data_IF_842352385237
#
_entry.id   IF_842352385237
#
_cell.length_a   1.000
_cell.length_b   1.000
_cell.length_c   1.000
_cell.angle_alpha   90.00
_cell.angle_beta   90.00
_cell.angle_gamma   90.00
#
_symmetry.space_group_name_H-M   'P 1'
#
loop_
_entity.id
_entity.type
_entity.pdbx_description
1 polymer ?
#
# COMPACT_ATOMS: atom_id res chain seq x y z
N UNK A 1 -14.55 -29.87 -8.25
CA UNK A 1 -14.08 -28.52 -8.43
C UNK A 1 -15.07 -27.32 -7.98
N UNK A 2 -14.94 -26.63 -6.52
CA UNK A 2 -15.65 -25.59 -6.29
C UNK A 2 -14.56 -24.78 -6.37
N UNK A 3 -15.77 -23.93 -7.58
CA UNK A 3 -15.29 -22.21 -7.79
C UNK A 3 -15.18 -21.46 -6.55
N UNK A 4 -14.59 -20.96 -6.20
CA UNK A 4 -14.75 -19.99 -5.07
C UNK A 4 -14.44 -18.63 -6.50
N UNK A 5 -15.63 -17.85 -6.52
CA UNK A 5 -15.86 -16.49 -7.10
C UNK A 5 -15.88 -15.80 -6.13
N UNK A 6 -14.39 -15.50 -5.72
CA UNK A 6 -14.04 -14.58 -4.70
C UNK A 6 -14.92 -13.20 -5.25
N UNK A 7 -15.44 -12.69 -4.02
CA UNK A 7 -16.14 -11.46 -4.16
C UNK A 7 -15.23 -10.50 -3.75
N UNK A 8 -14.17 -9.85 -4.30
CA UNK A 8 -13.58 -9.67 -4.13
C UNK A 8 -13.79 -7.73 -3.89
N UNK A 9 -14.76 -7.84 -2.69
CA UNK A 9 -15.16 -6.51 -2.08
C UNK A 9 -13.92 -5.62 -1.91
N UNK A 10 -13.59 -4.41 -2.35
CA UNK A 10 -11.87 -4.12 -2.25
C UNK A 10 -12.43 -3.18 -0.86
N UNK A 11 -11.23 -3.52 0.14
CA UNK A 11 -11.46 -2.66 1.27
C UNK A 11 -11.09 -1.46 1.67
N UNK A 12 -11.59 -0.37 1.55
CA UNK A 12 -11.60 0.84 1.22
C UNK A 12 -10.78 1.49 2.52
N UNK A 13 -9.93 2.60 2.45
CA UNK A 13 -9.55 3.29 3.50
C UNK A 13 -8.45 2.76 4.46
N UNK A 14 -7.99 1.41 3.41
CA UNK A 14 -6.48 0.69 4.08
C UNK A 14 -5.75 1.82 4.63
N UNK A 15 -5.15 1.28 5.92
CA UNK A 15 -3.36 2.06 6.75
C UNK A 15 -2.80 1.10 6.74
N UNK A 16 -1.73 1.08 5.64
CA UNK A 16 -0.33 -0.02 5.85
C UNK A 16 0.90 1.04 6.32
N UNK A 17 1.27 0.17 7.09
CA UNK A 17 2.60 0.33 7.43
C UNK A 17 3.92 -0.33 7.25
N UNK A 18 4.64 0.19 6.53
CA UNK A 18 6.41 -0.83 6.29
C UNK A 18 7.21 -0.32 7.67
N UNK A 19 8.30 -0.56 7.77
CA UNK A 19 9.34 -0.50 8.75
C UNK A 19 10.57 -0.17 8.07
N UNK A 20 11.35 -0.39 8.89
CA UNK A 20 13.12 0.20 8.07
C UNK A 20 13.66 -0.41 7.05
N UNK A 21 13.18 -1.57 6.55
CA UNK A 21 13.77 -2.27 5.64
C UNK A 21 12.77 -2.36 4.02
N UNK A 22 13.34 -2.20 3.13
CA UNK A 22 12.67 -2.63 2.12
C UNK A 22 10.90 -3.02 1.95
N UNK A 23 9.97 -2.65 1.86
CA UNK A 23 8.59 -2.80 1.72
C UNK A 23 8.19 -3.23 0.13
N UNK A 24 6.94 -4.12 0.21
CA UNK A 24 5.80 -4.01 -0.56
C UNK A 24 4.55 -3.90 0.19
N UNK A 25 4.02 -2.40 -0.73
CA UNK A 25 2.73 -2.36 0.68
C UNK A 25 1.29 -2.35 -0.80
N UNK A 26 0.44 -2.89 -0.88
CA UNK A 26 -0.42 -2.86 -1.96
C UNK A 26 -1.76 -2.60 -1.09
N UNK A 27 -1.93 -1.55 -1.20
CA UNK A 27 -3.51 -1.32 -1.02
C UNK A 27 -4.19 -1.89 -1.98
N UNK A 28 -5.74 -1.31 -1.57
CA UNK A 28 -6.82 -1.33 -2.60
C UNK A 28 -7.63 -0.90 -3.50
N UNK A 29 -8.89 -1.19 -3.74
CA UNK A 29 -9.89 -0.05 -4.30
C UNK A 29 -10.27 1.20 -3.08
N UNK A 30 -9.97 2.14 -2.92
CA UNK A 30 -10.30 2.93 -2.00
C UNK A 30 -9.56 4.17 -1.77
N UNK A 31 -9.13 4.93 -0.69
CA UNK A 31 -8.61 5.83 -0.52
C UNK A 31 -7.55 5.62 1.11
N UNK A 32 -6.54 5.13 0.49
CA UNK A 32 -6.01 4.19 1.50
C UNK A 32 -4.39 5.07 1.48
N UNK A 33 -3.85 4.64 3.09
CA UNK A 33 -3.04 5.34 3.56
C UNK A 33 -1.62 4.62 3.91
N UNK A 34 -0.77 4.90 2.47
CA UNK A 34 0.88 3.99 2.64
C UNK A 34 1.88 4.61 2.97
N UNK A 35 2.33 4.07 4.22
CA UNK A 35 3.73 4.74 4.74
C UNK A 35 4.53 3.54 4.62
N UNK A 36 5.27 3.77 3.67
CA UNK A 36 6.94 3.52 3.24
C UNK A 36 8.27 3.09 5.00
N UNK A 37 7.69 4.31 5.38
CA UNK A 37 8.84 4.45 6.21
C UNK A 37 10.09 4.90 5.63
N UNK A 38 10.65 3.65 6.11
CA UNK A 38 12.58 3.69 5.80
C UNK A 38 13.16 2.36 4.74
N UNK A 39 13.97 2.79 4.13
CA UNK A 39 14.53 1.47 2.96
C UNK A 39 13.70 1.92 1.88
N UNK A 40 13.82 1.26 0.64
CA UNK A 40 13.49 1.21 -0.75
C UNK A 40 12.15 0.74 -0.67
N UNK A 41 10.94 1.31 -0.71
CA UNK A 41 9.72 0.73 -0.82
C UNK A 41 8.99 0.69 -2.43
N UNK A 42 8.16 -0.18 -2.23
CA UNK A 42 7.47 -0.05 -3.47
C UNK A 42 6.02 -0.06 -2.52
N UNK A 43 5.16 1.15 -3.23
CA UNK A 43 4.21 1.37 -2.68
C UNK A 43 2.58 1.99 -3.46
N UNK A 44 1.49 1.23 -3.92
CA UNK A 44 1.15 0.57 -4.98
C UNK A 44 -0.74 0.91 -4.38
N UNK A 45 -0.95 2.02 -4.14
CA UNK A 45 -2.05 2.18 -3.85
C UNK A 45 -3.69 1.60 -4.42
N UNK A 46 -3.11 1.12 -5.78
CA UNK A 46 -4.60 0.94 -6.55
C UNK A 46 -5.18 1.85 -7.14
N UNK A 47 -6.39 1.34 -6.91
CA UNK A 47 -7.89 2.00 -7.49
C UNK A 47 -8.39 3.48 -6.78
N UNK A 48 -8.14 4.84 -6.85
CA UNK A 48 -8.60 5.67 -5.84
C UNK A 48 -7.78 6.59 -5.50
N UNK A 49 -8.09 7.51 -4.72
CA UNK A 49 -7.41 8.97 -4.08
C UNK A 49 -6.48 8.13 -2.88
N UNK A 50 -5.43 7.88 -3.15
CA UNK A 50 -4.19 7.35 -2.19
C UNK A 50 -3.42 8.46 -1.42
N UNK A 51 -2.73 8.27 -0.64
CA UNK A 51 -2.10 8.97 0.36
C UNK A 51 -0.81 8.48 0.66
N UNK A 52 0.28 8.34 0.04
CA UNK A 52 1.77 7.45 0.09
C UNK A 52 2.67 8.88 0.96
N UNK A 53 3.63 8.00 2.11
CA UNK A 53 4.36 8.90 2.33
C UNK A 53 5.83 7.95 2.27
N UNK A 54 7.00 8.24 1.95
CA UNK A 54 8.20 7.88 1.54
C UNK A 54 9.93 8.60 2.52
N UNK A 55 10.43 8.39 2.73
CA UNK A 55 11.21 8.60 3.44
C UNK A 55 11.54 9.81 2.57
N UNK A 56 12.19 11.10 3.34
CA UNK A 56 13.10 12.09 2.24
C UNK A 56 14.03 11.55 1.71
N UNK A 57 14.63 11.35 0.29
CA UNK A 57 15.11 10.66 -0.16
C UNK A 57 16.71 11.37 0.89
N UNK A 58 17.22 10.44 1.09
CA UNK A 58 18.46 10.47 2.04
C UNK A 58 19.75 11.54 1.23
N UNK A 59 19.33 12.84 0.62
CA UNK A 59 20.86 13.31 -0.27
C UNK A 59 21.70 13.15 0.44
N UNK A 60 22.86 12.78 0.13
CA UNK A 60 23.72 12.51 0.45
C UNK A 60 24.93 13.71 -0.10
#
# INVERSE_FOLDING_TARGET
MSDIFDIVIGVPNLVLNGNANANTLNGDAGHDTLNGLGGNDMLNGLAGNDTQTVPLASTL
#
